data_IF_156729725920
#
_entry.id   IF_156729725920
#
_cell.length_a   1.000
_cell.length_b   1.000
_cell.length_c   1.000
_cell.angle_alpha   90.00
_cell.angle_beta   90.00
_cell.angle_gamma   90.00
#
_symmetry.space_group_name_H-M   'P 1'
#
loop_
_entity.id
_entity.type
_entity.pdbx_description
1 polymer ?
#
# COMPACT_ATOMS: atom_id res chain seq x y z
N UNK A 1 -13.62 -7.86 -11.89
CA UNK A 1 -12.99 -7.82 -13.04
C UNK A 1 -12.17 -8.51 -12.74
N UNK A 2 -11.19 -9.30 -14.16
CA UNK A 2 -9.87 -9.64 -13.44
C UNK A 2 -8.91 -8.37 -13.45
N UNK A 3 -8.03 -8.60 -12.82
CA UNK A 3 -7.05 -7.23 -12.06
C UNK A 3 -5.75 -7.32 -13.41
N UNK A 4 -5.46 -6.55 -14.54
CA UNK A 4 -3.91 -6.73 -15.05
C UNK A 4 -3.14 -5.63 -14.53
N UNK A 5 -1.79 -6.20 -14.65
CA UNK A 5 -1.00 -5.28 -14.31
C UNK A 5 0.17 -5.38 -15.56
N UNK A 6 0.51 -4.14 -16.04
CA UNK A 6 1.53 -4.00 -16.82
C UNK A 6 2.86 -3.63 -16.92
N UNK A 7 2.99 -2.70 -15.64
CA UNK A 7 3.93 -1.85 -15.91
C UNK A 7 4.02 -1.84 -14.33
N UNK A 8 5.51 -1.12 -14.08
CA UNK A 8 5.61 -1.02 -12.04
C UNK A 8 4.85 0.46 -11.93
N UNK A 9 5.05 0.56 -10.61
CA UNK A 9 4.70 2.04 -10.03
C UNK A 9 5.77 3.16 -10.88
N UNK A 10 4.81 4.27 -11.26
CA UNK A 10 5.79 5.36 -10.76
C UNK A 10 6.09 5.91 -10.17
N UNK A 11 7.62 5.82 -10.51
CA UNK A 11 8.26 6.70 -8.94
C UNK A 11 7.84 7.93 -8.79
N UNK A 12 7.60 8.90 -9.52
CA UNK A 12 7.22 10.63 -9.37
C UNK A 12 5.86 10.64 -8.82
N UNK A 13 4.43 9.46 -8.63
CA UNK A 13 3.52 9.55 -8.39
C UNK A 13 3.60 8.57 -6.55
N UNK A 14 4.78 7.99 -6.48
CA UNK A 14 4.81 7.52 -5.31
C UNK A 14 4.77 8.74 -4.04
N UNK A 15 3.80 8.87 -2.54
CA UNK A 15 4.05 9.11 -1.37
C UNK A 15 4.30 8.55 -0.90
N UNK A 16 4.97 8.88 0.36
CA UNK A 16 5.32 8.34 1.73
C UNK A 16 4.65 8.97 2.72
N UNK A 17 4.12 7.72 3.15
CA UNK A 17 3.33 7.35 4.19
C UNK A 17 3.94 7.16 5.89
N UNK A 18 3.38 7.87 6.74
CA UNK A 18 4.00 7.78 8.28
C UNK A 18 3.36 5.87 8.33
N UNK A 19 4.29 5.30 8.61
CA UNK A 19 3.88 3.97 9.13
C UNK A 19 4.69 3.31 10.15
N UNK A 20 3.76 3.44 11.40
CA UNK A 20 4.30 3.38 12.98
C UNK A 20 4.98 1.60 13.20
N UNK A 21 4.02 0.94 12.51
CA UNK A 21 4.09 -0.96 11.88
C UNK A 21 5.58 -0.76 11.30
N UNK A 22 6.49 -0.09 10.54
CA UNK A 22 7.69 -0.69 10.10
C UNK A 22 8.78 -0.54 10.33
N UNK A 23 9.93 -1.62 10.55
CA UNK A 23 11.34 -1.38 11.76
C UNK A 23 11.72 0.06 11.14
N UNK A 24 13.02 0.34 12.13
CA UNK A 24 13.46 1.64 11.84
C UNK A 24 14.46 1.36 10.29
N UNK A 25 14.34 2.73 9.53
CA UNK A 25 15.71 2.86 8.67
C UNK A 25 14.22 2.04 7.43
N UNK A 26 13.08 1.79 7.34
CA UNK A 26 11.93 1.47 6.70
C UNK A 26 11.04 2.58 6.24
N UNK A 27 10.89 2.76 4.90
CA UNK A 27 9.99 3.55 4.52
C UNK A 27 8.61 3.05 3.96
N UNK A 28 7.60 3.38 3.99
CA UNK A 28 6.11 3.04 3.32
C UNK A 28 5.86 4.02 2.07
N UNK A 29 6.07 3.45 0.95
CA UNK A 29 5.65 4.56 -0.22
C UNK A 29 4.63 3.57 -0.93
N UNK A 30 3.54 4.68 -1.32
CA UNK A 30 2.08 4.24 -2.17
C UNK A 30 1.73 5.14 -3.23
N UNK A 31 0.97 4.58 -4.22
CA UNK A 31 0.39 5.17 -5.25
C UNK A 31 -1.03 5.73 -4.97
N UNK A 32 -0.84 6.38 -4.68
CA UNK A 32 -2.44 7.55 -4.02
C UNK A 32 -2.76 7.72 -5.62
N UNK A 33 -2.57 8.29 -6.31
CA UNK A 33 -3.23 8.83 -7.34
C UNK A 33 -4.03 7.87 -8.50
N UNK A 34 -3.35 6.15 -8.46
CA UNK A 34 -3.93 5.61 -9.04
C UNK A 34 -4.58 4.85 -8.04
N UNK A 35 -4.57 4.81 -7.16
CA UNK A 35 -5.46 4.11 -6.15
C UNK A 35 -6.86 3.80 -6.95
N UNK A 36 -7.49 2.66 -7.14
CA UNK A 36 -8.60 2.24 -7.78
C UNK A 36 -9.62 1.18 -6.63
N UNK A 37 -10.43 1.99 -7.08
CA UNK A 37 -11.69 0.96 -6.25
C UNK A 37 -13.15 0.48 -7.12
N UNK A 38 -12.87 -0.87 -7.02
CA UNK A 38 -14.03 -1.50 -8.08
C UNK A 38 -15.03 -1.19 -7.49
N UNK A 39 -16.63 -0.91 -7.65
CA UNK A 39 -17.52 -0.78 -6.91
C UNK A 39 -18.11 -2.36 -6.75
N UNK A 40 -17.93 -3.49 -8.09
CA UNK A 40 -18.66 -4.63 -7.52
C UNK A 40 -17.69 -5.73 -6.82
N UNK A 41 -16.56 -5.07 -6.52
CA UNK A 41 -16.01 -6.11 -5.23
C UNK A 41 -15.38 -5.43 -4.06
N UNK A 42 -15.47 -4.28 -3.92
CA UNK A 42 -14.96 -3.16 -3.06
C UNK A 42 -13.32 -3.41 -2.51
N UNK A 43 -12.74 -3.83 -3.40
CA UNK A 43 -11.40 -3.99 -3.26
C UNK A 43 -10.46 -2.72 -3.83
N UNK A 44 -10.00 -2.06 -2.73
CA UNK A 44 -8.41 -0.94 -2.84
C UNK A 44 -7.69 -1.21 -3.57
N UNK A 45 -7.31 -1.09 -4.99
CA UNK A 45 -5.93 -1.88 -5.78
C UNK A 45 -4.53 -0.66 -5.95
N UNK A 46 -3.95 -0.41 -5.43
CA UNK A 46 -2.45 0.29 -6.06
C UNK A 46 -1.33 -0.26 -5.47
N UNK A 47 -0.03 0.59 -6.55
CA UNK A 47 1.20 -0.07 -5.63
C UNK A 47 1.66 0.42 -4.27
N UNK A 48 2.03 -0.19 -3.67
CA UNK A 48 2.95 -0.31 -2.46
C UNK A 48 4.22 -0.77 -2.34
N UNK A 49 5.13 -0.01 -2.10
CA UNK A 49 6.78 0.12 -2.17
C UNK A 49 7.56 0.20 -0.35
N UNK A 50 8.04 -0.87 -0.13
CA UNK A 50 8.84 -0.37 1.15
C UNK A 50 10.25 -0.20 0.27
N UNK A 51 10.90 0.94 0.86
CA UNK A 51 12.29 1.27 0.68
C UNK A 51 13.17 1.35 2.11
N UNK A 52 14.01 1.15 2.13
CA UNK A 52 14.99 0.87 2.59
C UNK A 52 15.91 2.60 2.84
N UNK A 53 16.61 2.68 3.70
CA UNK A 53 17.77 4.06 4.00
C UNK A 53 18.71 4.20 3.29
N UNK A 54 19.46 2.30 3.01
CA UNK A 54 19.50 2.29 1.92
C UNK A 54 19.78 2.13 0.51
N UNK A 55 18.10 2.55 -0.07
CA UNK A 55 17.72 2.30 -0.95
C UNK A 55 17.72 0.99 -1.84
N UNK A 56 17.51 -0.16 -0.65
CA UNK A 56 16.98 -1.35 -1.20
C UNK A 56 15.08 -1.08 -1.09
N UNK A 57 14.40 -1.49 -2.75
CA UNK A 57 12.88 -1.36 -2.74
C UNK A 57 12.32 -2.73 -3.03
N UNK A 58 11.40 -3.04 -2.88
CA UNK A 58 10.72 -4.16 -2.83
C UNK A 58 8.95 -3.51 -3.09
N UNK A 59 8.75 -3.38 -4.13
CA UNK A 59 7.08 -3.22 -4.41
C UNK A 59 6.60 -4.09 -4.69
N UNK A 60 5.00 -4.22 -4.70
CA UNK A 60 3.65 -5.27 -4.55
C UNK A 60 2.96 -4.27 -5.39
N UNK A 61 1.80 -4.68 -6.65
CA UNK A 61 0.82 -4.41 -6.75
C UNK A 61 -0.11 -5.39 -5.79
N UNK A 62 -0.92 -4.72 -4.87
CA UNK A 62 -1.96 -5.23 -4.00
C UNK A 62 -3.16 -4.61 -3.50
N UNK A 63 -4.41 -5.85 -3.73
CA UNK A 63 -6.02 -5.29 -3.39
C UNK A 63 -5.90 -5.74 -1.89
N UNK A 64 -6.52 -4.67 -1.42
CA UNK A 64 -6.73 -4.77 -0.05
C UNK A 64 -8.61 -4.78 0.29
N UNK A 65 -9.03 -5.98 1.00
CA UNK A 65 -10.43 -6.05 0.98
C UNK A 65 -10.68 -5.81 2.50
N UNK A 66 -11.69 -4.45 2.58
CA UNK A 66 -12.08 -3.97 4.20
C UNK A 66 -12.13 -5.05 4.83
N UNK A 67 -14.02 -5.88 4.54
CA UNK A 67 -14.58 -6.39 4.82
C UNK A 67 -14.13 -7.53 5.52
N UNK A 68 -12.97 -8.50 4.84
CA UNK A 68 -12.62 -9.38 5.50
C UNK A 68 -10.81 -9.26 6.14
N UNK A 69 -10.76 -8.12 6.25
CA UNK A 69 -9.27 -7.77 6.57
C UNK A 69 -8.58 -8.29 5.58
N UNK A 70 -8.19 -9.03 4.49
CA UNK A 70 -7.35 -9.79 3.37
C UNK A 70 -6.63 -8.71 2.44
N UNK A 71 -5.84 -9.47 2.08
CA UNK A 71 -4.66 -8.33 0.84
C UNK A 71 -4.85 -9.55 0.29
N UNK A 72 -4.37 -9.14 -1.24
CA UNK A 72 -4.25 -9.94 -2.50
C UNK A 72 -2.49 -9.43 -3.04
N UNK A 73 -1.54 -10.22 -3.78
CA UNK A 73 -0.81 -9.38 -4.24
C UNK A 73 -1.07 -10.08 -5.90
N UNK A 74 -1.15 -9.09 -6.48
CA UNK A 74 -1.35 -9.32 -8.08
C UNK A 74 0.59 -8.94 -8.78
N UNK A 75 0.87 -8.43 -8.60
CA UNK A 75 2.60 -8.16 -9.00
C UNK A 75 3.37 -7.54 -7.45
N UNK A 76 4.36 -8.48 -7.78
CA UNK A 76 6.04 -7.57 -7.35
C UNK A 76 6.86 -6.79 -8.14
N UNK A 77 7.40 -5.87 -7.63
CA UNK A 77 8.24 -5.37 -8.11
C UNK A 77 9.59 -4.74 -7.69
N UNK A 78 10.68 -4.87 -7.98
CA UNK A 78 12.14 -4.53 -8.19
C UNK A 78 12.72 -3.83 -9.04
N UNK A 79 12.90 -2.56 -9.00
CA UNK A 79 13.96 -1.77 -9.88
C UNK A 79 15.03 -2.31 -10.33
N UNK A 80 15.57 -2.62 -9.45
CA UNK A 80 17.54 -3.19 -9.47
C UNK A 80 17.41 -4.88 -9.75
N UNK A 81 16.13 -5.49 -10.16
CA UNK A 81 16.90 -6.94 -10.25
C UNK A 81 16.09 -6.92 -11.97
N UNK A 82 16.62 -8.22 -12.36
CA UNK A 82 17.15 -8.57 -13.83
C UNK A 82 15.60 -9.01 -14.67
N UNK A 83 14.57 -8.88 -13.63
CA UNK A 83 13.07 -9.12 -14.00
C UNK A 83 12.46 -7.35 -13.31
N UNK A 84 12.40 -6.57 -13.39
CA UNK A 84 11.57 -5.83 -12.55
C UNK A 84 10.18 -5.65 -12.20
N UNK A 85 9.19 -6.36 -13.06
CA UNK A 85 7.68 -6.50 -12.80
C UNK A 85 7.78 -8.27 -13.15
N UNK A 86 6.73 -8.95 -11.71
CA UNK A 86 6.78 -10.26 -11.71
C UNK A 86 5.21 -10.15 -11.58
N UNK A 87 4.59 -10.35 -12.83
CA UNK A 87 2.55 -10.51 -12.17
C UNK A 87 2.99 -12.12 -11.91
N UNK A 88 1.66 -11.96 -10.74
CA UNK A 88 1.26 -13.43 -10.08
C UNK A 88 0.25 -14.17 -10.98
N UNK A 89 0.38 -15.30 -11.51
CA UNK A 89 -0.42 -16.00 -12.18
C UNK A 89 -1.81 -16.17 -11.21
N UNK A 90 -1.63 -16.84 -10.59
CA UNK A 90 -2.81 -17.25 -9.04
C UNK A 90 -2.53 -16.78 -7.80
N UNK A 91 -3.34 -15.33 -7.92
CA UNK A 91 -2.58 -14.18 -6.56
C UNK A 91 -4.04 -14.93 -5.92
N UNK A 92 -3.72 -14.98 -4.40
CA UNK A 92 -4.40 -15.73 -3.53
C UNK A 92 -4.73 -14.38 -2.39
N UNK A 93 -5.76 -14.40 -1.94
CA UNK A 93 -6.28 -13.41 -0.41
C UNK A 93 -5.49 -14.65 0.70
N UNK A 94 -5.16 -13.39 1.58
CA UNK A 94 -4.39 -13.82 2.34
C UNK A 94 -4.71 -13.09 3.53
N UNK A 95 -5.43 -13.22 5.19
CA UNK A 95 -5.15 -12.28 5.92
C UNK A 95 -4.33 -11.39 6.27
N UNK A 96 -4.48 -10.13 6.39
CA UNK A 96 -3.66 -8.74 7.12
C UNK A 96 -3.45 -9.30 8.28
N UNK A 97 -2.15 -9.27 8.49
CA UNK A 97 -1.74 -9.44 10.15
C UNK A 97 -1.87 -8.28 10.84
N UNK A 98 -2.49 -8.49 12.22
CA UNK A 98 -2.59 -7.56 13.23
C UNK A 98 -1.31 -7.09 13.24
N UNK A 99 -1.64 -5.44 13.86
CA UNK A 99 -0.16 -4.93 14.53
C UNK A 99 0.76 -4.61 13.15
N UNK A 100 0.65 -5.05 11.76
CA UNK A 100 1.51 -5.13 10.87
C UNK A 100 1.08 -3.87 10.17
N UNK A 101 2.01 -3.07 9.06
CA UNK A 101 2.10 -2.26 8.03
C UNK A 101 0.88 -2.59 7.77
N UNK A 102 0.47 -3.05 6.65
CA UNK A 102 -0.43 -3.93 6.01
C UNK A 102 -1.77 -3.05 6.70
N UNK A 103 -2.01 -3.65 8.24
CA UNK A 103 -2.81 -3.13 9.07
C UNK A 103 -3.33 -1.98 9.27
N UNK A 104 -2.17 -0.96 9.71
CA UNK A 104 -2.07 0.08 9.71
C UNK A 104 -2.18 1.07 8.41
N UNK A 105 -1.78 0.64 6.86
CA UNK A 105 -2.42 1.30 6.05
C UNK A 105 -3.69 0.90 5.50
N UNK A 106 -3.92 -0.29 6.20
CA UNK A 106 -5.38 -0.53 6.01
C UNK A 106 -6.32 0.65 6.83
N UNK A 107 -6.54 0.50 7.96
CA UNK A 107 -7.11 1.31 8.94
C UNK A 107 -6.71 2.79 8.78
N UNK A 108 -5.60 3.36 8.72
CA UNK A 108 -5.02 4.76 8.45
C UNK A 108 -5.44 5.11 7.19
N UNK A 109 -5.61 4.81 5.80
CA UNK A 109 -5.32 5.40 4.52
C UNK A 109 -6.93 4.89 3.89
N UNK A 110 -6.55 2.86 3.96
CA UNK A 110 -7.42 2.74 2.78
C UNK A 110 -9.12 2.23 3.18
N UNK A 111 -9.17 2.27 4.56
CA UNK A 111 -10.68 1.46 4.69
C UNK A 111 -11.39 2.81 6.02
N UNK A 112 -12.33 2.59 5.90
CA UNK A 112 -13.47 3.24 7.10
C UNK A 112 -14.32 2.11 6.96
N UNK A 113 -14.12 1.57 8.53
CA UNK A 113 -14.62 0.19 9.19
C UNK A 113 -14.49 -0.70 8.05
N UNK A 114 -15.53 -1.73 7.71
CA UNK A 114 -15.62 -2.83 6.59
C UNK A 114 -15.65 -2.52 5.03
N UNK A 115 -15.26 -0.91 4.96
CA UNK A 115 -15.87 -0.28 3.44
C UNK A 115 -14.13 0.03 3.21
N UNK A 116 -14.04 0.46 1.62
CA UNK A 116 -13.23 0.80 1.19
C UNK A 116 -13.54 2.27 1.06
N UNK A 117 -12.29 3.27 1.60
CA UNK A 117 -12.31 4.97 1.33
C UNK A 117 -12.74 5.16 -0.10
N UNK A 118 -13.29 6.44 -0.57
CA UNK A 118 -13.09 6.83 -1.62
C UNK A 118 -11.76 7.10 -2.16
N UNK A 119 -11.46 7.25 -3.36
CA UNK A 119 -10.67 7.31 -3.77
C UNK A 119 -10.27 8.37 -3.85
N UNK A 120 -10.90 9.43 -4.06
CA UNK A 120 -10.78 11.00 -4.12
C UNK A 120 -10.77 11.74 -2.99
N UNK A 121 -11.59 11.02 -1.29
CA UNK A 121 -11.25 11.54 -0.32
C UNK A 121 -9.97 10.90 0.37
N UNK A 122 -9.38 9.51 -0.39
CA UNK A 122 -8.08 9.20 -0.01
C UNK A 122 -7.08 10.51 -0.62
N UNK A 123 -6.87 10.77 -2.36
CA UNK A 123 -6.21 11.77 -2.42
C UNK A 123 -6.37 13.47 -2.16
N UNK A 124 -7.18 13.91 -1.10
CA UNK A 124 -7.59 15.28 -0.92
C UNK A 124 -6.70 14.97 0.86
N UNK A 125 -7.19 14.10 1.51
CA UNK A 125 -5.97 14.02 2.93
C UNK A 125 -4.80 14.58 2.25
N UNK A 126 -4.82 15.66 3.60
CA UNK A 126 -3.34 16.13 3.79
C UNK A 126 -2.41 14.84 4.25
N UNK A 127 -1.36 14.25 3.16
CA UNK A 127 -0.29 13.63 4.12
C UNK A 127 0.67 14.07 5.07
N UNK A 128 -0.10 13.53 6.11
CA UNK A 128 0.82 13.98 7.39
C UNK A 128 2.36 15.03 6.75
N UNK A 129 2.68 16.28 6.73
CA UNK A 129 4.00 16.92 7.17
C UNK A 129 4.56 16.73 8.17
N UNK A 130 5.43 15.50 8.61
CA UNK A 130 5.87 15.07 9.74
C UNK A 130 5.76 16.47 10.78
N UNK A 131 4.74 16.29 11.87
CA UNK A 131 5.11 17.42 12.75
C UNK A 131 4.81 16.66 14.16
N UNK A 132 5.26 16.70 15.18
CA UNK A 132 5.21 16.79 16.36
C UNK A 132 4.27 15.40 16.88
N UNK A 133 5.46 14.41 16.97
CA UNK A 133 5.96 12.62 17.35
C UNK A 133 6.80 13.49 18.90
N UNK A 134 5.70 13.85 19.50
CA UNK A 134 5.74 14.22 21.44
C UNK A 134 6.30 12.75 21.25
N UNK A 135 6.92 12.26 22.11
CA UNK A 135 7.15 10.33 23.16
C UNK A 135 6.95 10.85 24.64
N UNK A 136 6.23 9.66 24.52
CA UNK A 136 5.45 9.35 26.26
C UNK A 136 6.36 9.20 26.31
N UNK A 137 7.70 8.89 26.48
CA UNK A 137 9.02 8.50 27.62
C UNK A 137 10.01 9.76 27.73
N UNK A 138 9.76 10.89 27.60
CA UNK A 138 10.66 11.82 28.23
C UNK A 138 9.51 12.53 29.32
#
# INVERSE_FOLDING_TARGET
>A
METRVREGPDASALVELENQALPPGMHLLVDLEHLNVDPRDLVSRLWIVIRSDGGAENGSYEGIRCATGEYKVYAYYNPKGSRPLRVVKLPRWRPIRPHGWRAELASETLCSDTSPRDPDDVRARPQHESSDYRSPYE
#
